data_IF_379434200096
#
_entry.id   IF_379434200096
#
_cell.length_a   1.000
_cell.length_b   1.000
_cell.length_c   1.000
_cell.angle_alpha   90.00
_cell.angle_beta   90.00
_cell.angle_gamma   90.00
#
_symmetry.space_group_name_H-M   'P 1'
#
loop_
_entity.id
_entity.type
_entity.pdbx_description
1 polymer ?
#
# COMPACT_ATOMS: atom_id res chain seq x y z
N UNK A 1 -4.58 -6.29 -4.73
CA UNK A 1 -5.79 -6.80 -5.35
C UNK A 1 -6.69 -5.78 -5.90
N UNK A 2 -7.79 -5.65 -6.83
CA UNK A 2 -8.82 -4.77 -7.17
C UNK A 2 -9.68 -5.02 -6.52
N UNK A 3 -10.85 -4.08 -6.13
CA UNK A 3 -12.14 -4.41 -5.75
C UNK A 3 -12.81 -3.06 -6.24
N UNK A 4 -14.59 -3.57 -7.19
CA UNK A 4 -14.89 -3.21 -7.73
C UNK A 4 -16.41 -2.68 -6.76
N UNK A 5 -16.81 -1.64 -6.79
CA UNK A 5 -17.98 -1.61 -5.72
C UNK A 5 -19.05 -0.48 -7.06
N UNK A 6 -20.43 -0.37 -6.52
CA UNK A 6 -21.41 0.43 -7.14
C UNK A 6 -20.92 2.00 -6.36
N UNK A 7 -22.28 2.80 -6.38
CA UNK A 7 -21.98 4.12 -5.95
C UNK A 7 -22.90 4.45 -4.48
N UNK A 8 -22.60 4.86 -3.89
CA UNK A 8 -22.84 5.10 -2.30
C UNK A 8 -22.65 4.48 -0.92
N UNK A 9 -23.35 3.37 -1.07
CA UNK A 9 -23.05 2.40 -0.05
C UNK A 9 -21.96 1.36 -0.11
N UNK A 10 -21.55 0.69 -1.03
CA UNK A 10 -20.25 -0.09 -1.22
C UNK A 10 -19.62 0.71 -1.33
N UNK A 11 -19.32 2.30 -1.33
CA UNK A 11 -18.22 2.89 -1.56
C UNK A 11 -17.57 3.37 -0.18
N UNK A 12 -18.68 3.31 1.01
CA UNK A 12 -18.71 3.90 2.33
C UNK A 12 -18.57 2.09 3.08
N UNK A 13 -18.76 0.79 2.68
CA UNK A 13 -18.48 0.01 3.02
C UNK A 13 -16.65 -0.47 3.09
N UNK A 14 -16.42 0.02 1.76
CA UNK A 14 -14.93 -0.27 1.54
C UNK A 14 -14.08 0.41 2.05
N UNK A 15 -14.19 2.16 3.02
CA UNK A 15 -13.72 2.52 4.17
C UNK A 15 -12.84 2.03 4.89
N UNK A 16 -13.73 0.85 5.79
CA UNK A 16 -12.79 0.00 6.67
C UNK A 16 -11.43 -0.67 5.97
N UNK A 17 -12.24 -1.35 5.28
CA UNK A 17 -11.08 -2.52 4.13
C UNK A 17 -9.68 -1.36 3.87
N UNK A 18 -10.38 0.02 3.60
CA UNK A 18 -8.55 0.37 2.78
C UNK A 18 -7.89 1.38 3.96
N UNK A 19 -9.04 1.28 5.27
CA UNK A 19 -8.11 2.05 6.45
C UNK A 19 -7.54 0.80 6.93
N UNK A 20 -8.18 -0.32 6.81
CA UNK A 20 -6.95 -1.85 7.25
C UNK A 20 -5.58 -2.03 6.63
N UNK A 21 -6.11 -1.94 5.01
CA UNK A 21 -4.79 -1.78 4.08
C UNK A 21 -3.99 -0.56 4.13
N UNK A 22 -4.27 0.57 4.52
CA UNK A 22 -3.13 1.69 4.86
C UNK A 22 -2.62 1.92 6.20
N UNK A 23 -2.99 0.72 6.78
CA UNK A 23 -2.19 0.49 8.35
C UNK A 23 -1.47 -0.65 8.08
N UNK A 24 -1.66 -1.77 7.20
CA UNK A 24 -0.95 -2.97 7.22
C UNK A 24 -0.11 -3.18 5.80
N UNK A 25 -0.16 -1.23 5.49
CA UNK A 25 0.73 -1.03 3.73
C UNK A 25 0.55 -2.28 2.98
N UNK A 26 -0.73 -2.29 2.26
CA UNK A 26 -1.27 -3.37 1.55
C UNK A 26 -1.73 -2.32 0.18
N UNK A 27 -0.98 -2.78 -0.82
CA UNK A 27 -1.15 -1.90 -2.07
C UNK A 27 -2.98 -2.26 -2.67
N UNK A 28 -3.57 -1.79 -2.82
CA UNK A 28 -5.27 -1.92 -2.98
C UNK A 28 -5.38 -0.90 -3.88
N UNK A 29 -6.11 -1.28 -5.23
CA UNK A 29 -7.02 -0.46 -5.63
C UNK A 29 -8.87 -0.41 -5.60
N UNK A 30 -9.23 0.34 -5.64
CA UNK A 30 -11.01 0.49 -5.19
C UNK A 30 -11.15 1.01 -6.09
N UNK A 31 -12.28 0.81 -6.78
CA UNK A 31 -12.86 1.36 -8.36
C UNK A 31 -14.48 1.58 -7.47
N UNK A 32 -14.86 2.71 -7.57
CA UNK A 32 -16.46 3.03 -7.16
C UNK A 32 -17.45 3.88 -8.43
N UNK A 33 -18.74 3.32 -8.74
CA UNK A 33 -19.66 3.97 -9.38
C UNK A 33 -20.01 5.10 -8.70
N UNK A 34 -20.09 6.33 -9.52
CA UNK A 34 -20.58 7.46 -8.66
C UNK A 34 -22.00 7.96 -9.86
N UNK A 35 -22.77 9.03 -9.61
CA UNK A 35 -23.51 9.99 -10.21
C UNK A 35 -22.89 10.54 -11.41
N UNK A 36 -23.82 10.43 -12.35
CA UNK A 36 -23.27 11.56 -13.05
C UNK A 36 -22.26 12.78 -12.78
N UNK A 37 -21.52 13.27 -14.09
CA UNK A 37 -21.04 14.26 -13.36
C UNK A 37 -21.47 15.65 -13.21
N UNK A 38 -23.18 15.97 -14.24
CA UNK A 38 -23.90 17.25 -13.41
C UNK A 38 -24.38 16.86 -12.01
N UNK A 39 -25.27 15.84 -11.32
CA UNK A 39 -25.18 15.48 -10.19
C UNK A 39 -24.47 15.27 -9.39
N UNK A 40 -22.91 15.32 -8.96
CA UNK A 40 -22.21 15.27 -8.20
C UNK A 40 -22.36 16.81 -7.61
N UNK A 41 -22.28 16.31 -6.57
CA UNK A 41 -22.40 17.35 -5.21
C UNK A 41 -24.17 17.91 -4.47
N UNK A 42 -24.92 16.55 -5.43
CA UNK A 42 -26.51 17.31 -4.96
C UNK A 42 -27.04 16.53 -4.06
N UNK A 43 -27.87 16.63 -3.59
CA UNK A 43 -28.78 15.57 -2.99
C UNK A 43 -29.28 14.80 -4.35
N UNK A 44 -28.21 13.60 -4.91
CA UNK A 44 -28.95 12.67 -5.58
C UNK A 44 -29.00 11.39 -5.05
N UNK A 45 -29.59 10.66 -5.67
CA UNK A 45 -29.61 8.59 -5.38
C UNK A 45 -27.99 8.25 -5.15
N UNK A 46 -27.71 7.97 -4.70
CA UNK A 46 -26.45 7.16 -3.82
C UNK A 46 -24.75 8.16 -4.53
N UNK A 47 -25.22 9.41 -4.44
CA UNK A 47 -24.24 10.63 -5.13
C UNK A 47 -23.14 10.96 -3.54
N UNK A 48 -22.65 10.00 -2.69
CA UNK A 48 -21.68 10.25 -1.84
C UNK A 48 -20.39 11.02 -2.61
N UNK A 49 -19.77 11.74 -1.82
CA UNK A 49 -18.16 12.35 -1.75
C UNK A 49 -17.47 11.50 -1.44
N UNK A 50 -17.58 10.06 -2.27
CA UNK A 50 -16.54 9.06 -1.97
C UNK A 50 -14.96 9.24 -1.99
N UNK A 51 -14.33 10.38 -2.46
CA UNK A 51 -13.58 11.22 -2.82
C UNK A 51 -12.79 11.66 -1.19
N UNK A 52 -13.67 12.54 -0.82
CA UNK A 52 -13.28 13.37 0.37
C UNK A 52 -13.31 11.94 1.54
N UNK A 53 -14.18 11.48 1.45
CA UNK A 53 -14.31 10.45 2.92
C UNK A 53 -13.02 9.16 2.58
N UNK A 54 -12.78 8.65 1.42
CA UNK A 54 -11.61 8.54 1.43
C UNK A 54 -10.01 8.84 1.48
N UNK A 55 -10.00 10.24 0.90
CA UNK A 55 -8.62 10.84 1.62
C UNK A 55 -7.75 10.43 2.82
N UNK A 56 -8.20 10.21 3.77
CA UNK A 56 -7.81 10.20 5.30
C UNK A 56 -7.25 8.71 5.20
N UNK A 57 -7.69 7.66 4.47
CA UNK A 57 -7.57 6.58 4.51
C UNK A 57 -7.09 6.19 3.70
N UNK A 58 -6.35 6.34 2.23
CA UNK A 58 -5.93 6.42 1.55
C UNK A 58 -4.30 6.64 0.71
N UNK A 59 -3.66 6.56 0.07
CA UNK A 59 -2.51 7.25 -0.64
C UNK A 59 -3.12 8.40 -1.42
N UNK A 60 -4.26 8.26 -2.34
CA UNK A 60 -4.85 9.08 -3.20
C UNK A 60 -6.01 8.37 -3.32
N UNK A 61 -7.00 9.53 -3.16
CA UNK A 61 -8.41 9.06 -4.04
C UNK A 61 -9.07 10.53 -4.92
N UNK A 62 -9.45 10.15 -6.01
CA UNK A 62 -9.70 10.82 -7.50
C UNK A 62 -11.38 10.47 -7.89
N UNK A 63 -11.81 11.48 -7.86
CA UNK A 63 -13.35 11.30 -8.94
C UNK A 63 -12.55 11.83 -10.40
N UNK A 64 -12.91 10.70 -11.53
CA UNK A 64 -12.54 11.01 -12.87
C UNK A 64 -13.52 11.54 -13.38
N UNK A 65 -13.29 13.41 -13.80
CA UNK A 65 -14.19 13.95 -14.13
C UNK A 65 -14.19 14.22 -15.88
N UNK A 66 -13.17 13.51 -16.51
CA UNK A 66 -12.89 13.68 -17.78
C UNK A 66 -12.55 12.42 -18.46
N UNK A 67 -13.52 11.50 -19.00
CA UNK A 67 -13.19 10.01 -19.40
C UNK A 67 -11.93 10.54 -20.31
N UNK A 68 -11.04 11.37 -21.28
CA UNK A 68 -10.28 11.09 -21.77
C UNK A 68 -8.76 10.62 -21.07
N UNK A 69 -8.66 10.75 -19.43
CA UNK A 69 -7.90 11.29 -18.40
C UNK A 69 -7.79 9.60 -17.90
N UNK A 70 -8.93 8.71 -17.84
CA UNK A 70 -8.98 7.19 -17.49
C UNK A 70 -7.93 6.81 -17.49
N UNK A 71 -7.48 6.32 -18.66
CA UNK A 71 -6.09 6.10 -18.42
C UNK A 71 -4.81 5.94 -18.07
N UNK A 72 -4.90 7.23 -17.88
CA UNK A 72 -3.77 7.99 -16.95
C UNK A 72 -3.75 8.12 -15.33
N UNK A 73 -5.46 8.12 -15.47
CA UNK A 73 -5.85 7.93 -14.00
C UNK A 73 -5.34 6.36 -13.07
N UNK A 74 -5.83 5.13 -14.29
CA UNK A 74 -5.09 4.11 -13.97
C UNK A 74 -3.78 3.73 -13.53
N UNK A 75 -2.82 4.50 -14.86
CA UNK A 75 -1.58 4.46 -14.45
C UNK A 75 -0.94 5.01 -13.22
N UNK A 76 -1.71 6.23 -12.97
CA UNK A 76 -0.96 7.02 -11.84
C UNK A 76 -1.26 5.95 -10.32
N UNK A 77 -2.45 5.75 -10.69
CA UNK A 77 -3.15 4.52 -9.80
C UNK A 77 -1.71 3.93 -8.89
N UNK A 78 -1.84 2.60 -10.01
CA UNK A 78 -0.51 1.55 -9.67
C UNK A 78 0.64 1.90 -9.34
N UNK A 79 0.92 3.26 -10.05
CA UNK A 79 2.21 3.86 -9.49
C UNK A 79 2.40 4.57 -7.93
N UNK A 80 1.16 5.38 -7.74
CA UNK A 80 1.05 5.44 -6.44
C UNK A 80 1.26 4.40 -5.33
N UNK A 81 0.11 3.32 -5.56
CA UNK A 81 -0.68 2.49 -4.67
C UNK A 81 0.68 1.73 -4.32
N UNK A 82 2.10 1.58 -5.44
CA UNK A 82 3.13 0.90 -4.92
C UNK A 82 4.51 1.55 -4.80
N UNK A 83 4.25 2.33 -4.90
CA UNK A 83 5.66 3.44 -4.68
C UNK A 83 5.98 3.89 -3.27
N UNK A 84 7.11 3.99 -2.78
CA UNK A 84 7.35 4.21 -1.69
C UNK A 84 6.98 2.91 -0.51
N UNK A 85 6.09 3.68 0.68
CA UNK A 85 5.39 2.60 1.51
C UNK A 85 4.25 2.27 0.33
N UNK A 86 3.77 1.03 0.46
CA UNK A 86 2.83 1.16 -0.46
C UNK A 86 1.32 1.37 0.43
N UNK A 87 0.04 1.07 -0.25
CA UNK A 87 -0.75 1.33 0.46
C UNK A 87 -1.86 1.85 -0.53
N UNK A 88 -3.24 1.51 -0.19
CA UNK A 88 -4.66 1.93 -0.87
C UNK A 88 -4.92 2.97 -1.73
N UNK A 89 -5.11 2.81 -2.86
CA UNK A 89 -5.69 3.98 -3.63
C UNK A 89 -7.58 4.29 -3.65
N UNK A 90 -8.36 4.95 -4.28
CA UNK A 90 -9.66 4.49 -4.95
C UNK A 90 -9.56 5.82 -5.84
N UNK A 91 -10.49 4.95 -7.45
CA UNK A 91 -10.93 6.01 -8.72
C UNK A 91 -12.42 5.82 -8.19
N UNK A 92 -12.91 6.71 -8.13
CA UNK A 92 -14.25 6.74 -8.75
C UNK A 92 -15.02 7.60 -9.93
N UNK A 93 -15.59 6.89 -10.46
CA UNK A 93 -16.11 6.84 -11.61
C UNK A 93 -17.62 7.37 -11.95
N UNK A 94 -17.87 8.62 -12.38
CA UNK A 94 -18.79 8.96 -12.69
C UNK A 94 -19.74 7.73 -13.79
N UNK A 95 -21.33 7.85 -13.91
CA UNK A 95 -21.74 7.04 -14.44
C UNK A 95 -21.76 7.20 -15.99
N UNK A 96 -21.59 8.73 -16.22
CA UNK A 96 -21.29 9.19 -17.93
C UNK A 96 -20.21 9.32 -18.14
N UNK A 97 -19.22 9.17 -17.07
CA UNK A 97 -17.38 8.81 -17.87
C UNK A 97 -17.76 7.06 -18.12
N UNK A 98 -17.74 6.55 -17.42
CA UNK A 98 -18.13 4.93 -17.82
C UNK A 98 -18.67 4.50 -18.77
N UNK A 99 -19.61 5.38 -19.63
CA UNK A 99 -20.53 4.75 -20.69
C UNK A 99 -19.72 5.78 -21.96
N UNK A 100 -18.56 6.95 -21.81
CA UNK A 100 -18.22 7.69 -22.71
C UNK A 100 -17.33 7.07 -23.33
N UNK A 101 -17.04 7.22 -25.04
CA UNK A 101 -16.21 6.81 -25.69
C UNK A 101 -15.01 7.36 -26.07
N UNK A 102 -13.43 6.93 -26.07
CA UNK A 102 -12.34 7.45 -26.03
C UNK A 102 -11.83 7.07 -26.78
N UNK A 103 -10.73 7.48 -27.85
CA UNK A 103 -9.24 7.13 -28.13
C UNK A 103 -8.22 6.57 -27.59
N UNK A 104 -8.14 5.30 -27.57
CA UNK A 104 -7.22 4.74 -26.70
C UNK A 104 -6.37 3.35 -27.65
N UNK A 105 -4.94 3.99 -27.10
CA UNK A 105 -3.95 3.10 -27.78
C UNK A 105 -3.37 1.88 -27.16
N UNK A 106 -3.76 0.51 -26.93
CA UNK A 106 -3.34 0.14 -25.57
C UNK A 106 -1.79 -0.46 -25.92
N UNK A 107 -1.45 -0.48 -27.24
CA UNK A 107 0.05 -0.18 -27.35
C UNK A 107 1.00 0.76 -26.98
N UNK A 108 0.87 1.92 -27.44
CA UNK A 108 1.37 2.67 -26.36
C UNK A 108 1.16 3.11 -24.40
N UNK A 109 0.47 2.19 -24.09
CA UNK A 109 0.28 2.28 -22.74
C UNK A 109 1.54 1.48 -22.05
N UNK A 110 1.91 2.01 -21.17
CA UNK A 110 2.79 1.27 -20.14
C UNK A 110 2.86 2.42 -18.82
N UNK A 111 3.09 0.56 -18.40
CA UNK A 111 2.93 1.06 -16.71
C UNK A 111 4.26 2.13 -16.09
N UNK A 112 4.17 3.08 -15.14
CA UNK A 112 5.02 3.76 -14.70
C UNK A 112 5.39 2.88 -13.41
N UNK A 113 7.10 3.07 -13.69
CA UNK A 113 8.15 2.29 -12.47
C UNK A 113 7.71 2.41 -11.26
N UNK A 114 7.31 1.39 -10.82
CA UNK A 114 7.08 1.77 -8.87
C UNK A 114 8.25 2.36 -8.13
N UNK A 115 8.60 3.43 -7.36
CA UNK A 115 9.53 4.10 -6.85
C UNK A 115 9.64 3.28 -5.41
N UNK A 116 10.81 2.25 -5.62
CA UNK A 116 11.65 1.69 -4.45
C UNK A 116 12.48 2.44 -3.60
N UNK A 117 12.32 3.42 -2.40
CA UNK A 117 13.53 3.56 -1.87
C UNK A 117 14.38 3.22 -1.41
N UNK A 118 15.89 3.79 -1.68
CA UNK A 118 16.78 2.65 -0.48
C UNK A 118 17.76 3.07 0.11
N UNK A 119 18.20 2.60 1.33
CA UNK A 119 19.09 3.80 1.89
C UNK A 119 20.52 4.25 1.26
N UNK A 120 20.85 5.42 1.74
CA UNK A 120 22.02 5.68 1.51
C UNK A 120 23.53 5.21 1.91
N UNK A 121 24.62 5.22 1.44
CA UNK A 121 25.42 4.37 2.05
C UNK A 121 25.90 5.23 3.30
N UNK A 122 25.96 6.50 3.49
CA UNK A 122 26.15 7.10 4.72
C UNK A 122 25.31 6.74 5.67
N UNK A 123 23.62 6.42 4.99
CA UNK A 123 22.59 5.92 6.44
C UNK A 123 23.12 4.34 7.15
N UNK A 124 23.34 3.65 5.67
CA UNK A 124 23.44 2.48 5.73
C UNK A 124 24.94 2.46 7.22
N UNK A 125 26.16 2.98 6.73
CA UNK A 125 27.26 3.37 7.44
C UNK A 125 27.09 3.67 9.20
N UNK A 126 26.32 4.34 9.11
CA UNK A 126 25.73 5.29 10.60
C UNK A 126 25.02 3.89 11.77
N UNK A 127 24.23 3.05 10.75
CA UNK A 127 23.60 1.81 11.17
C UNK A 127 24.32 1.33 11.29
N UNK A 128 25.21 0.62 10.59
CA UNK A 128 26.75 0.22 11.40
C UNK A 128 27.31 0.66 12.18
N UNK A 129 27.83 2.00 12.81
CA UNK A 129 28.48 2.32 13.67
C UNK A 129 27.17 2.13 15.01
N UNK A 130 25.91 2.41 14.91
CA UNK A 130 25.36 2.24 16.22
C UNK A 130 25.00 0.58 16.65
N UNK A 131 25.18 0.21 16.05
CA UNK A 131 25.19 -1.72 16.20
C UNK A 131 26.31 -2.43 16.53
N UNK A 132 27.02 -1.97 16.05
CA UNK A 132 28.65 -2.07 16.30
C UNK A 132 28.79 -1.57 18.33
N UNK A 133 28.40 -0.44 18.30
CA UNK A 133 28.04 0.31 19.23
C UNK A 133 26.57 -0.23 20.93
N UNK A 134 26.29 -1.60 20.24
CA UNK A 134 25.60 -1.61 21.31
C UNK A 134 25.81 -2.58 21.73
N UNK A 135 25.67 -3.02 23.03
CA UNK A 135 25.66 -4.39 24.04
C UNK A 135 24.65 -4.86 23.94
N UNK A 136 23.37 -5.34 23.58
CA UNK A 136 22.35 -6.40 23.16
C UNK A 136 21.78 -6.20 21.87
N UNK A 137 21.85 -6.19 21.07
CA UNK A 137 21.35 -5.72 19.39
C UNK A 137 20.39 -6.43 19.46
N UNK A 138 19.30 -6.05 18.72
CA UNK A 138 17.83 -6.85 18.90
C UNK A 138 16.92 -6.30 17.39
N UNK A 139 17.17 -7.26 16.39
CA UNK A 139 16.26 -6.82 15.07
C UNK A 139 14.79 -7.04 15.32
N UNK A 140 14.11 -5.58 15.50
CA UNK A 140 12.85 -6.16 15.07
C UNK A 140 12.68 -6.59 13.20
N UNK A 141 11.92 -7.29 13.11
CA UNK A 141 11.62 -7.36 11.53
C UNK A 141 10.18 -7.04 11.38
N UNK A 142 10.01 -5.73 10.25
CA UNK A 142 8.35 -6.02 10.28
C UNK A 142 8.02 -5.94 8.96
N UNK A 143 6.90 -6.03 8.07
CA UNK A 143 5.98 -6.24 7.00
C UNK A 143 7.09 -5.29 5.76
N UNK A 144 8.03 -4.23 6.30
CA UNK A 144 8.58 -3.95 4.95
C UNK A 144 9.99 -4.96 4.10
N UNK A 145 10.26 -5.69 5.30
CA UNK A 145 11.20 -6.99 4.99
C UNK A 145 10.39 -7.89 3.83
N UNK A 146 9.54 -8.18 4.23
CA UNK A 146 8.67 -8.97 3.14
C UNK A 146 8.39 -8.43 1.91
N UNK A 147 7.92 -6.60 2.25
CA UNK A 147 7.56 -5.79 0.99
C UNK A 147 8.71 -5.44 0.18
N UNK A 148 10.10 -5.91 0.68
CA UNK A 148 10.69 -5.59 -0.35
C UNK A 148 11.32 -6.51 -0.98
N UNK A 149 10.84 -8.26 -0.51
CA UNK A 149 11.66 -9.28 -1.11
C UNK A 149 12.81 -9.57 -0.35
N UNK A 150 13.62 -9.16 1.15
CA UNK A 150 14.72 -8.87 1.31
C UNK A 150 14.56 -10.23 2.82
N UNK A 151 13.65 -11.09 2.89
CA UNK A 151 14.06 -11.71 4.07
C UNK A 151 14.90 -12.77 3.66
N UNK A 152 15.62 -13.06 2.69
CA UNK A 152 16.92 -14.11 2.57
C UNK A 152 18.38 -13.26 3.48
N UNK A 153 18.08 -11.73 2.97
CA UNK A 153 19.29 -10.98 2.97
C UNK A 153 18.68 -10.70 4.47
N UNK A 154 17.98 -10.95 5.35
CA UNK A 154 17.75 -10.40 6.89
C UNK A 154 18.16 -12.05 7.21
N UNK A 155 17.88 -12.96 6.85
CA UNK A 155 18.16 -14.35 7.56
C UNK A 155 19.84 -14.08 7.71
N UNK A 156 20.95 -13.71 6.20
CA UNK A 156 22.02 -13.93 5.98
C UNK A 156 23.11 -12.73 7.06
N UNK A 157 22.11 -11.29 7.07
CA UNK A 157 22.51 -10.44 8.07
C UNK A 157 22.65 -11.03 9.04
N UNK A 158 21.21 -11.83 9.73
CA UNK A 158 21.41 -12.41 11.22
C UNK A 158 22.74 -13.17 11.66
N UNK A 159 22.56 -14.18 10.86
CA UNK A 159 23.73 -15.51 10.97
C UNK A 159 25.29 -14.70 10.49
N UNK A 160 25.41 -13.37 9.93
CA UNK A 160 26.61 -13.42 10.21
C UNK A 160 27.35 -12.11 11.75
N UNK A 161 25.73 -11.34 12.08
CA UNK A 161 25.85 -10.57 12.99
C UNK A 161 25.84 -11.49 14.44
N UNK A 162 25.22 -12.59 13.95
CA UNK A 162 24.71 -13.46 15.67
C UNK A 162 23.74 -12.81 16.62
N UNK A 163 23.00 -11.37 15.80
CA UNK A 163 22.14 -10.78 15.99
C UNK A 163 20.81 -11.13 16.33
N UNK A 164 19.93 -11.74 17.23
CA UNK A 164 18.56 -12.68 17.56
C UNK A 164 17.73 -11.63 16.70
N UNK A 165 16.47 -12.00 16.20
CA UNK A 165 15.60 -11.25 15.29
C UNK A 165 13.54 -11.79 16.21
N UNK A 166 13.30 -10.58 15.77
CA UNK A 166 11.54 -10.79 16.77
C UNK A 166 11.22 -10.32 15.44
N UNK A 167 10.12 -10.97 14.83
CA UNK A 167 9.44 -10.07 13.93
C UNK A 167 7.70 -9.47 14.06
N UNK A 168 7.25 -8.11 14.07
CA UNK A 168 6.29 -8.14 13.98
C UNK A 168 4.95 -8.92 13.87
N UNK A 169 4.01 -8.93 13.84
CA UNK A 169 2.57 -9.15 12.81
C UNK A 169 2.71 -9.41 11.60
N UNK A 170 2.94 -8.53 10.98
CA UNK A 170 3.59 -7.96 9.66
C UNK A 170 4.26 -8.71 8.59
N UNK A 171 5.36 -8.91 10.13
CA UNK A 171 6.51 -9.18 9.28
C UNK A 171 7.05 -11.12 9.91
N UNK A 172 5.82 -11.12 10.17
CA UNK A 172 5.94 -12.72 10.49
C UNK A 172 6.09 -13.80 9.32
N UNK A 173 7.54 -14.74 8.99
CA UNK A 173 7.54 -15.05 7.96
C UNK A 173 8.60 -14.79 6.97
N UNK A 174 9.41 -13.38 7.49
CA UNK A 174 10.63 -12.36 7.23
C UNK A 174 11.81 -13.60 7.96
N UNK A 175 11.74 -14.27 9.09
CA UNK A 175 12.62 -15.19 9.30
C UNK A 175 11.94 -16.60 9.71
N UNK A 176 12.62 -18.16 8.88
CA UNK A 176 11.68 -19.12 9.74
C UNK A 176 11.60 -19.37 11.07
N UNK A 177 10.97 -20.16 11.38
CA UNK A 177 10.43 -20.11 12.82
C UNK A 177 11.31 -21.19 13.37
N UNK A 178 11.89 -21.83 12.89
CA UNK A 178 12.75 -22.84 14.08
C UNK A 178 14.23 -22.76 13.37
N UNK A 179 14.13 -21.21 13.28
CA UNK A 179 16.01 -20.33 13.05
C UNK A 179 16.37 -20.47 14.14
N UNK A 180 17.26 -20.94 14.95
CA UNK A 180 18.23 -20.51 16.02
C UNK A 180 18.49 -19.35 16.31
N UNK A 181 18.36 -18.28 15.90
CA UNK A 181 18.32 -16.74 15.66
C UNK A 181 16.67 -16.00 16.00
N UNK A 182 16.31 -16.80 16.12
CA UNK A 182 14.10 -16.48 16.00
C UNK A 182 13.80 -16.29 17.23
N UNK A 183 14.09 -15.01 17.88
CA UNK A 183 13.66 -15.01 19.29
C UNK A 183 12.00 -14.61 19.70
N UNK A 184 10.89 -15.38 19.10
CA UNK A 184 9.82 -15.15 19.46
C UNK A 184 9.06 -13.66 18.38
N UNK A 185 8.07 -13.47 18.97
CA UNK A 185 7.54 -12.57 18.52
C UNK A 185 6.89 -11.34 18.93
N UNK A 186 7.13 -9.82 18.64
CA UNK A 186 7.29 -8.93 19.65
C UNK A 186 5.02 -8.53 19.06
N UNK A 187 4.65 -7.59 19.81
CA UNK A 187 3.09 -7.03 19.68
C UNK A 187 2.00 -7.81 20.93
N UNK A 188 0.70 -7.61 20.45
CA UNK A 188 0.02 -7.64 21.59
C UNK A 188 -0.10 -9.36 21.79
N UNK A 189 0.10 -10.30 21.08
CA UNK A 189 0.73 -11.92 21.64
C UNK A 189 2.15 -12.09 21.83
N UNK A 190 2.92 -11.54 22.55
CA UNK A 190 4.14 -12.05 23.01
C UNK A 190 4.20 -13.48 23.60
N UNK A 191 5.15 -14.04 22.23
CA UNK A 191 5.55 -15.35 23.50
C UNK A 191 6.46 -15.28 24.48
N UNK A 192 6.03 -15.65 25.89
CA UNK A 192 7.16 -15.41 26.83
C UNK A 192 8.40 -16.09 26.95
#
# INVERSE_FOLDING_TARGET
GVCIGTSGPAGTDMITGLYSASADSIPILCITGQAPRARLYKEDFQAVDIESIAKPVTKWAVTVREPALVPSVFQQAFHIMRSGRPGPVLIDLPFDVQVAEIEFDPDTYSPLQAYKPAATRAQAEKAMQMLNAADRPLIVAGGGIINADASSLLVEFAEITGIPVIPTLMGWGAIPDDHALMAGMCGLQTSH
#
